data_IF_604733423976
#
_entry.id   IF_604733423976
#
_cell.length_a   1.000
_cell.length_b   1.000
_cell.length_c   1.000
_cell.angle_alpha   90.00
_cell.angle_beta   90.00
_cell.angle_gamma   90.00
#
_symmetry.space_group_name_H-M   'P 1'
#
loop_
_entity.id
_entity.type
_entity.pdbx_description
1 polymer ?
#
# COMPACT_ATOMS: atom_id res chain seq x y z
N UNK A 1 -6.34 40.07 -8.08
CA UNK A 1 -6.62 39.02 -9.38
C UNK A 1 -4.95 38.69 -9.66
N UNK A 2 -4.53 40.05 -10.43
CA UNK A 2 -3.10 39.36 -11.50
C UNK A 2 -1.98 39.02 -10.88
N UNK A 3 -2.56 39.67 -9.35
CA UNK A 3 -0.50 39.57 -8.71
C UNK A 3 -0.96 38.14 -8.01
N UNK A 4 -2.31 37.40 -7.41
CA UNK A 4 -2.56 35.90 -7.37
C UNK A 4 -1.73 35.31 -8.42
N UNK A 5 -2.52 35.06 -9.35
CA UNK A 5 -1.89 34.52 -10.79
C UNK A 5 -0.67 34.15 -11.07
N UNK A 6 -0.02 36.04 -10.66
CA UNK A 6 1.42 35.70 -10.60
C UNK A 6 2.06 35.07 -9.89
N UNK A 7 1.57 34.89 -8.54
CA UNK A 7 2.42 33.98 -7.32
C UNK A 7 2.25 32.52 -7.56
N UNK A 8 0.77 32.22 -7.87
CA UNK A 8 0.56 30.54 -8.14
C UNK A 8 1.28 30.54 -9.41
N UNK A 9 1.58 30.78 -10.15
CA UNK A 9 2.13 30.36 -11.75
C UNK A 9 3.18 29.96 -10.98
N UNK A 10 4.13 31.21 -10.61
CA UNK A 10 6.09 30.98 -10.18
C UNK A 10 6.19 29.90 -9.09
N UNK A 11 5.13 29.55 -8.21
CA UNK A 11 4.23 28.53 -7.05
C UNK A 11 4.20 26.77 -8.20
N UNK A 12 3.95 27.06 -9.18
CA UNK A 12 3.53 25.71 -9.95
C UNK A 12 5.21 26.01 -10.55
N UNK A 13 5.90 26.85 -11.18
CA UNK A 13 6.80 26.55 -11.96
C UNK A 13 8.17 26.11 -10.98
N UNK A 14 8.65 26.41 -9.74
CA UNK A 14 9.18 25.92 -8.57
C UNK A 14 8.40 24.17 -8.40
N UNK A 15 7.53 23.94 -8.20
CA UNK A 15 7.05 22.66 -7.62
C UNK A 15 7.34 21.69 -9.12
N UNK A 16 7.67 22.43 -10.41
CA UNK A 16 7.69 21.42 -11.31
C UNK A 16 9.12 21.11 -11.58
N UNK A 17 9.77 22.15 -10.75
CA UNK A 17 11.06 22.33 -11.03
C UNK A 17 12.04 21.16 -10.06
N UNK A 18 11.20 21.20 -8.68
CA UNK A 18 11.46 20.60 -7.13
C UNK A 18 11.34 18.75 -8.08
N UNK A 19 10.37 18.64 -8.82
CA UNK A 19 9.73 17.15 -9.70
C UNK A 19 11.27 16.88 -10.32
N UNK A 20 12.34 17.40 -10.15
CA UNK A 20 13.47 16.71 -11.47
C UNK A 20 13.00 15.58 -12.26
N UNK A 21 14.17 15.32 -13.17
CA UNK A 21 13.73 14.16 -14.24
C UNK A 21 13.09 12.87 -13.78
N UNK A 22 12.38 12.75 -14.37
CA UNK A 22 10.93 11.10 -13.68
C UNK A 22 11.91 9.96 -14.04
N UNK A 23 12.04 9.60 -12.38
CA UNK A 23 12.83 8.32 -12.30
C UNK A 23 11.83 7.16 -13.33
N UNK A 24 12.72 5.95 -13.99
CA UNK A 24 11.50 4.69 -14.06
C UNK A 24 11.15 4.12 -12.69
N UNK A 25 10.12 3.75 -12.62
CA UNK A 25 9.51 2.46 -11.67
C UNK A 25 9.76 1.52 -12.25
N UNK A 26 10.88 1.34 -10.94
CA UNK A 26 11.20 -0.36 -11.13
C UNK A 26 10.71 -1.28 -10.23
N UNK A 27 9.57 -0.82 -9.30
CA UNK A 27 8.83 -2.02 -8.71
C UNK A 27 7.43 -1.21 -8.89
N UNK A 28 7.15 -1.74 -9.73
CA UNK A 28 5.64 -1.64 -10.60
C UNK A 28 4.31 -1.80 -9.20
N UNK A 29 4.53 -3.05 -8.56
CA UNK A 29 3.81 -3.87 -7.97
C UNK A 29 3.79 -3.03 -6.41
N UNK A 30 4.70 -2.67 -5.72
CA UNK A 30 5.04 -2.22 -4.31
C UNK A 30 4.54 -0.50 -4.46
N UNK A 31 4.71 -0.28 -5.64
CA UNK A 31 4.32 1.65 -6.40
C UNK A 31 2.73 0.64 -6.27
N UNK A 32 1.90 0.31 -6.75
CA UNK A 32 0.34 -0.16 -7.13
C UNK A 32 -0.13 -0.30 -5.73
N UNK A 33 0.82 -1.21 -4.83
CA UNK A 33 0.06 -1.74 -3.22
C UNK A 33 -0.11 -0.34 -2.72
N UNK A 34 1.09 0.71 -2.78
CA UNK A 34 1.17 2.03 -1.75
C UNK A 34 0.44 3.32 -1.94
N UNK A 35 -0.05 2.90 -3.45
CA UNK A 35 -1.32 3.96 -4.12
C UNK A 35 -2.77 3.39 -4.03
N UNK A 36 -2.66 2.55 -4.06
CA UNK A 36 -3.72 2.02 -3.46
C UNK A 36 -4.59 1.58 -2.11
N UNK A 37 -3.11 1.68 -1.14
CA UNK A 37 -3.63 1.97 0.22
C UNK A 37 -3.66 3.90 0.71
N UNK A 38 -3.35 4.57 -0.07
CA UNK A 38 -3.54 5.76 -0.30
C UNK A 38 -4.90 6.18 -0.82
N UNK A 39 -5.13 5.63 -2.07
CA UNK A 39 -6.63 5.33 -2.53
C UNK A 39 -8.05 5.12 -1.40
N UNK A 40 -7.82 4.06 -0.37
CA UNK A 40 -8.29 3.49 0.60
C UNK A 40 -8.29 4.78 1.56
N UNK A 41 -7.28 5.09 1.79
CA UNK A 41 -7.54 5.91 3.08
C UNK A 41 -8.08 7.13 2.82
N UNK A 42 -8.18 7.82 1.52
CA UNK A 42 -8.74 8.79 1.08
C UNK A 42 -10.33 8.64 1.08
N UNK A 43 -10.76 7.52 0.46
CA UNK A 43 -11.72 6.85 0.65
C UNK A 43 -12.43 7.26 1.86
N UNK A 44 -11.85 7.05 3.21
CA UNK A 44 -12.09 6.49 4.14
C UNK A 44 -12.32 7.95 4.64
N UNK A 45 -11.24 8.68 4.85
CA UNK A 45 -11.49 10.14 5.20
C UNK A 45 -12.29 11.05 4.14
N UNK A 46 -12.51 10.63 3.32
CA UNK A 46 -13.70 11.52 2.56
C UNK A 46 -15.17 10.78 3.25
N UNK A 47 -15.47 8.99 3.24
CA UNK A 47 -16.36 8.87 3.82
C UNK A 47 -17.08 9.31 5.67
N UNK A 48 -15.82 9.87 6.31
CA UNK A 48 -15.74 10.21 7.58
C UNK A 48 -16.76 11.78 7.47
N UNK A 49 -15.91 12.85 6.34
CA UNK A 49 -16.58 13.79 5.96
C UNK A 49 -17.73 13.67 5.82
N UNK A 50 -18.70 12.99 4.56
CA UNK A 50 -19.88 12.68 4.39
C UNK A 50 -20.92 12.20 5.49
N UNK A 51 -20.50 11.32 6.35
CA UNK A 51 -21.13 11.18 7.58
C UNK A 51 -21.26 12.43 8.32
N UNK A 52 -20.82 13.27 8.32
CA UNK A 52 -20.65 14.61 9.61
C UNK A 52 -21.94 15.51 8.64
N UNK A 53 -22.37 15.34 7.16
CA UNK A 53 -22.99 16.22 6.64
C UNK A 53 -24.55 16.13 7.22
N UNK A 54 -25.45 17.18 7.66
CA UNK A 54 -27.05 17.13 7.39
C UNK A 54 -27.89 17.11 6.96
N UNK A 55 -26.85 17.39 5.19
CA UNK A 55 -27.84 17.23 3.91
C UNK A 55 -26.46 16.90 2.96
N UNK A 56 -27.02 15.65 1.89
CA UNK A 56 -26.01 16.16 0.17
C UNK A 56 -26.49 17.16 -0.28
N UNK A 57 -27.07 17.79 -0.27
CA UNK A 57 -27.33 18.98 -0.98
C UNK A 57 -27.69 20.39 -0.52
N UNK A 58 -27.72 21.38 -1.46
CA UNK A 58 -27.47 22.48 -0.80
C UNK A 58 -28.36 23.87 -1.73
N UNK A 59 -28.11 24.62 -1.80
CA UNK A 59 -29.15 25.67 -2.79
C UNK A 59 -28.39 26.60 -2.79
N UNK A 60 -27.67 27.06 -4.11
CA UNK A 60 -26.59 28.23 -4.65
C UNK A 60 -26.80 29.22 -4.88
N UNK A 61 -26.22 30.10 -5.14
CA UNK A 61 -26.79 31.66 -5.06
C UNK A 61 -27.57 32.24 -6.26
N UNK A 62 -27.91 31.07 -6.83
CA UNK A 62 -28.53 31.23 -8.12
C UNK A 62 -30.01 30.52 -8.01
N UNK A 63 -30.23 30.05 -6.29
CA UNK A 63 -31.53 29.55 -6.49
C UNK A 63 -31.45 28.01 -6.39
N UNK A 64 -30.47 27.45 -7.44
CA UNK A 64 -30.86 26.23 -7.84
C UNK A 64 -30.23 25.06 -6.42
N UNK A 65 -30.77 24.10 -6.28
CA UNK A 65 -30.22 22.56 -5.91
C UNK A 65 -28.84 22.06 -6.34
N UNK A 66 -27.98 22.37 -5.37
CA UNK A 66 -26.64 21.34 -6.24
C UNK A 66 -25.87 20.08 -5.01
N UNK A 67 -25.29 19.31 -4.93
CA UNK A 67 -24.53 18.49 -4.82
C UNK A 67 -23.35 19.01 -3.84
N UNK A 68 -23.14 18.85 -2.99
CA UNK A 68 -21.98 18.96 -2.29
C UNK A 68 -20.63 18.41 -2.81
N UNK A 69 -19.67 19.27 -2.76
CA UNK A 69 -18.51 18.67 -2.83
C UNK A 69 -17.86 17.60 -2.10
N UNK A 70 -18.22 17.61 -1.23
CA UNK A 70 -17.57 16.59 -0.39
C UNK A 70 -18.10 15.23 -0.66
N UNK A 71 -19.65 15.30 -1.32
CA UNK A 71 -20.20 13.69 -1.44
C UNK A 71 -19.56 13.79 -3.15
N UNK A 72 -19.26 14.75 -4.64
CA UNK A 72 -18.42 14.74 -5.12
C UNK A 72 -17.04 13.73 -4.98
N UNK A 73 -16.14 14.36 -3.65
CA UNK A 73 -15.06 14.16 -3.83
C UNK A 73 -15.24 12.37 -3.04
N UNK A 74 -16.21 11.98 -2.31
CA UNK A 74 -16.53 10.67 -1.70
C UNK A 74 -16.60 9.76 -2.75
N UNK A 75 -17.81 10.27 -3.65
CA UNK A 75 -18.16 8.99 -5.35
C UNK A 75 -17.02 8.68 -5.58
N UNK A 76 -15.85 9.81 -6.17
CA UNK A 76 -14.81 9.61 -7.23
C UNK A 76 -14.01 8.78 -6.03
N UNK A 77 -13.42 8.67 -4.80
CA UNK A 77 -12.76 8.42 -4.10
C UNK A 77 -13.10 6.58 -4.19
N UNK A 78 -14.39 6.41 -3.98
CA UNK A 78 -15.02 4.99 -3.73
C UNK A 78 -15.23 4.12 -5.15
N UNK A 79 -15.65 5.04 -6.46
CA UNK A 79 -14.88 4.43 -8.09
C UNK A 79 -13.23 3.83 -8.29
N UNK A 80 -12.68 5.52 -7.56
CA UNK A 80 -10.87 4.65 -7.72
C UNK A 80 -10.62 3.52 -6.97
N UNK A 81 -10.85 3.43 -6.01
CA UNK A 81 -10.74 2.38 -5.00
C UNK A 81 -11.53 0.43 -5.31
N UNK A 82 -12.51 0.65 -5.53
CA UNK A 82 -13.08 -0.27 -6.13
C UNK A 82 -12.26 -0.76 -7.96
N UNK A 83 -12.05 0.78 -8.82
CA UNK A 83 -11.07 0.18 -10.00
C UNK A 83 -9.91 -0.25 -10.09
N UNK A 84 -8.84 0.47 -8.56
CA UNK A 84 -7.40 0.00 -8.55
C UNK A 84 -7.40 -1.49 -7.37
N UNK A 85 -8.16 -1.61 -6.92
CA UNK A 85 -8.65 -3.01 -5.92
C UNK A 85 -9.14 -4.35 -6.89
N UNK A 86 -10.03 -3.61 -7.67
CA UNK A 86 -10.14 -5.09 -9.21
C UNK A 86 -9.28 -5.03 -10.25
N UNK A 87 -7.62 -3.92 -10.29
CA UNK A 87 -7.12 -4.05 -11.11
C UNK A 87 -6.25 -5.36 -10.87
N UNK A 88 -5.98 -4.63 -8.91
CA UNK A 88 -4.72 -5.79 -8.54
C UNK A 88 -5.07 -7.20 -8.09
N UNK A 89 -6.53 -7.74 -8.30
CA UNK A 89 -6.71 -8.74 -8.26
C UNK A 89 -6.49 -9.43 -9.46
N UNK A 90 -6.99 -8.69 -10.47
CA UNK A 90 -6.76 -8.91 -12.33
C UNK A 90 -5.08 -9.00 -12.44
N UNK A 91 -4.30 -8.42 -11.72
CA UNK A 91 -2.87 -8.60 -12.14
C UNK A 91 -2.46 -9.78 -11.18
N UNK A 92 -3.40 -10.87 -10.06
CA UNK A 92 -2.97 -11.78 -9.77
C UNK A 92 -1.96 -11.01 -8.42
N UNK A 93 -1.91 -9.71 -8.14
CA UNK A 93 -0.76 -9.36 -7.10
C UNK A 93 -1.06 -10.58 -5.59
N UNK A 94 -2.31 -10.70 -5.71
CA UNK A 94 -2.16 -11.57 -4.19
C UNK A 94 -1.60 -13.32 -4.71
N UNK A 95 -1.63 -13.70 -5.74
CA UNK A 95 -1.04 -14.96 -5.70
C UNK A 95 0.19 -15.13 -6.16
N UNK A 96 1.00 -13.77 -6.74
CA UNK A 96 1.80 -13.31 -6.93
C UNK A 96 3.33 -13.23 -5.55
N UNK A 97 2.24 -12.37 -4.62
CA UNK A 97 2.49 -12.07 -2.92
C UNK A 97 3.11 -13.69 -2.22
N UNK A 98 1.90 -14.34 -2.38
CA UNK A 98 2.32 -15.28 -1.55
C UNK A 98 3.18 -16.45 -2.35
N UNK A 99 3.22 -16.41 -3.23
CA UNK A 99 4.36 -17.17 -4.35
C UNK A 99 5.59 -16.86 -3.89
N UNK A 100 5.55 -15.24 -4.07
CA UNK A 100 7.27 -14.98 -3.96
C UNK A 100 7.77 -15.60 -2.47
N UNK A 101 6.94 -14.95 -1.34
CA UNK A 101 6.76 -15.46 -0.02
C UNK A 101 7.39 -17.02 0.40
N UNK A 102 6.67 -17.76 -0.59
CA UNK A 102 6.99 -19.62 -0.77
C UNK A 102 8.46 -19.65 -0.86
N UNK A 103 8.68 -18.97 -2.31
CA UNK A 103 9.99 -18.99 -2.86
C UNK A 103 11.14 -18.38 -1.73
N UNK A 104 10.99 -17.29 -0.91
CA UNK A 104 11.96 -17.10 -0.08
C UNK A 104 11.59 -17.88 0.84
N UNK A 105 10.87 -18.22 1.55
CA UNK A 105 10.89 -19.44 2.38
C UNK A 105 11.62 -20.44 2.29
N UNK A 106 11.45 -21.08 1.18
CA UNK A 106 12.31 -22.43 0.54
C UNK A 106 13.67 -21.88 0.46
N UNK A 107 14.10 -20.46 -0.45
CA UNK A 107 15.73 -20.40 -0.38
C UNK A 107 15.89 -20.28 1.46
N UNK A 108 15.65 -19.23 2.04
CA UNK A 108 16.09 -19.54 3.80
C UNK A 108 16.27 -20.79 4.51
N UNK A 109 15.20 -22.08 4.47
CA UNK A 109 14.91 -22.86 4.74
C UNK A 109 16.57 -24.09 4.05
N UNK A 110 16.97 -23.62 2.60
CA UNK A 110 17.80 -24.18 1.92
C UNK A 110 19.20 -23.49 2.64
N UNK A 111 19.60 -22.45 2.28
CA UNK A 111 20.40 -22.18 3.49
C UNK A 111 20.40 -23.02 4.73
N UNK A 112 19.38 -22.46 5.96
CA UNK A 112 19.17 -22.93 7.15
C UNK A 112 19.87 -24.63 7.10
N UNK A 113 19.64 -25.39 6.08
CA UNK A 113 20.54 -26.61 5.83
C UNK A 113 21.73 -26.85 4.96
N UNK A 114 21.89 -26.03 4.51
CA UNK A 114 23.61 -26.15 4.18
C UNK A 114 24.62 -25.59 5.23
N UNK A 115 24.25 -24.17 5.80
CA UNK A 115 24.67 -23.78 7.13
C UNK A 115 25.11 -25.37 8.13
N UNK A 116 23.71 -25.63 8.80
CA UNK A 116 23.59 -26.65 9.88
C UNK A 116 24.39 -28.14 8.87
N UNK A 117 24.65 -28.44 7.81
CA UNK A 117 25.90 -29.68 7.22
C UNK A 117 27.19 -28.82 6.96
N UNK A 118 27.25 -27.88 7.20
CA UNK A 118 28.67 -27.09 7.22
C UNK A 118 29.39 -27.52 8.99
N UNK A 119 28.35 -27.19 9.57
CA UNK A 119 28.79 -26.55 10.88
C UNK A 119 29.27 -28.02 11.84
N UNK A 120 29.23 -29.67 11.14
CA UNK A 120 29.51 -30.43 11.87
C UNK A 120 28.73 -31.16 12.88
N UNK A 121 27.77 -30.76 13.34
CA UNK A 121 27.06 -31.98 14.22
C UNK A 121 27.35 -33.07 14.71
N UNK A 122 27.12 -33.22 16.05
CA UNK A 122 27.34 -34.69 16.59
C UNK A 122 25.86 -35.11 16.43
N UNK A 123 25.70 -36.46 16.48
CA UNK A 123 24.67 -36.78 16.08
C UNK A 123 23.32 -36.73 17.41
N UNK A 124 23.53 -35.90 18.30
CA UNK A 124 22.84 -35.79 19.62
C UNK A 124 22.08 -34.33 19.12
N UNK A 125 22.82 -33.50 18.82
CA UNK A 125 22.83 -32.22 18.47
C UNK A 125 21.78 -32.16 16.45
N UNK A 126 22.09 -33.23 15.61
CA UNK A 126 21.53 -33.32 14.68
C UNK A 126 19.96 -33.66 14.87
N UNK A 127 20.05 -34.63 16.49
CA UNK A 127 18.75 -35.04 16.65
C UNK A 127 17.57 -33.44 16.74
N UNK A 128 18.42 -32.86 17.77
CA UNK A 128 17.62 -31.41 17.90
C UNK A 128 16.78 -30.18 17.19
N UNK A 129 18.09 -30.29 15.63
CA UNK A 129 17.79 -29.38 14.52
C UNK A 129 16.18 -29.38 14.16
N UNK A 130 15.18 -30.63 13.69
CA UNK A 130 13.63 -30.40 13.63
C UNK A 130 12.72 -30.12 14.87
N UNK A 131 13.26 -30.07 16.00
CA UNK A 131 12.71 -29.06 16.88
C UNK A 131 13.01 -27.72 17.30
N UNK A 132 14.72 -27.42 17.37
CA UNK A 132 14.85 -25.91 17.84
C UNK A 132 14.52 -24.68 16.63
N UNK A 133 14.68 -25.23 15.24
CA UNK A 133 14.64 -24.55 13.87
C UNK A 133 13.15 -23.99 13.88
N UNK A 134 12.64 -25.28 13.80
CA UNK A 134 10.95 -24.54 13.48
C UNK A 134 10.52 -23.85 14.56
N UNK A 135 10.89 -24.17 16.19
CA UNK A 135 10.29 -23.16 17.25
C UNK A 135 10.46 -21.50 17.20
N UNK A 136 12.35 -21.49 16.66
CA UNK A 136 12.74 -19.91 16.78
C UNK A 136 11.88 -19.23 15.34
N UNK A 137 11.55 -20.06 14.30
CA UNK A 137 11.22 -19.29 13.32
C UNK A 137 9.53 -18.53 13.32
N UNK A 138 8.97 -19.89 13.95
CA UNK A 138 7.99 -19.52 14.26
C UNK A 138 7.41 -18.40 15.49
N UNK A 139 8.68 -18.26 16.62
CA UNK A 139 8.51 -17.15 17.58
C UNK A 139 8.82 -15.35 16.61
N UNK A 140 9.77 -16.13 15.38
CA UNK A 140 9.77 -14.89 14.39
C UNK A 140 8.72 -14.44 13.90
N UNK A 141 8.09 -15.39 13.36
CA UNK A 141 6.48 -15.35 12.54
C UNK A 141 5.75 -14.49 13.32
N UNK A 142 5.73 -14.45 14.60
CA UNK A 142 4.62 -14.76 15.67
C UNK A 142 4.64 -12.92 16.15
N UNK A 143 5.99 -12.42 16.27
CA UNK A 143 6.47 -11.41 16.09
C UNK A 143 6.26 -10.22 15.78
N UNK A 144 6.34 -10.62 13.65
CA UNK A 144 5.90 -9.17 12.91
C UNK A 144 3.94 -9.53 12.62
N UNK A 145 3.54 -10.18 13.45
CA UNK A 145 2.15 -9.84 13.00
C UNK A 145 1.84 -9.06 14.44
N UNK A 146 2.45 -9.25 15.58
CA UNK A 146 2.19 -8.70 16.53
C UNK A 146 2.50 -6.96 16.55
N UNK A 147 2.79 -6.32 15.46
CA UNK A 147 3.79 -5.14 15.48
C UNK A 147 2.68 -4.26 14.38
#
# INVERSE_FOLDING_TARGET
MAAERVRVERAARQLLAELGEARPVTDPAGELQRVAGEIVAMKDAAARIVQGLSSMRYVGATGAEQLRAEVAVYERALDRAAKVLTDMVKLGLEARQVGLAEAQGVLVAQAIRAILGELGLTPEQQARVPEVVPRHLRALAAAEVGA
#
